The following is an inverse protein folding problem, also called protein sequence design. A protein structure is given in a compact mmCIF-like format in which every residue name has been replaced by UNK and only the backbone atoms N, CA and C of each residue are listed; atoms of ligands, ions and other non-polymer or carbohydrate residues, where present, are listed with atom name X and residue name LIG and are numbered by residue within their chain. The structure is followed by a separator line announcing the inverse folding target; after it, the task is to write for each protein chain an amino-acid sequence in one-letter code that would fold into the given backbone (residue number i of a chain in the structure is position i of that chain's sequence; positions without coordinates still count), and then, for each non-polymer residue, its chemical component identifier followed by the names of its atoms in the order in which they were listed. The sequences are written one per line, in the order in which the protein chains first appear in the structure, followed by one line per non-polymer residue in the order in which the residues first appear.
data_IF_441137127055
#
_entry.id   IF_441137127055
#
_cell.length_a   1.000
_cell.length_b   1.000
_cell.length_c   1.000
_cell.angle_alpha   90.00
_cell.angle_beta   90.00
_cell.angle_gamma   90.00
#
_symmetry.space_group_name_H-M   'P 1'
#
loop_
_entity.id
_entity.type
_entity.pdbx_description
1 polymer ?
#
# COMPACT_ATOMS: atom_id res chain seq x y z
N UNK A 1 -3.31 11.94 33.08
CA UNK A 1 -3.09 10.75 33.59
C UNK A 1 -1.81 10.13 32.58
N UNK A 2 -0.81 9.92 33.46
CA UNK A 2 0.24 9.86 32.78
C UNK A 2 0.91 8.95 31.26
N UNK A 3 0.48 9.70 30.01
CA UNK A 3 1.02 9.01 28.65
C UNK A 3 2.68 8.79 28.55
N UNK A 4 3.23 8.12 29.46
CA UNK A 4 4.09 7.01 29.51
C UNK A 4 4.18 5.93 28.26
N UNK A 5 3.40 5.94 27.38
CA UNK A 5 2.99 4.84 26.25
C UNK A 5 4.75 4.84 25.39
N UNK A 6 6.08 4.40 25.95
CA UNK A 6 6.60 3.59 25.64
C UNK A 6 6.52 2.79 24.22
N UNK A 7 6.95 3.24 22.74
CA UNK A 7 6.44 2.22 22.13
C UNK A 7 7.37 1.38 21.55
N UNK A 8 6.82 -0.17 21.74
CA UNK A 8 7.66 -1.09 21.28
C UNK A 8 7.77 -1.59 20.20
N UNK A 9 8.79 -2.67 19.85
CA UNK A 9 8.86 -2.99 18.41
C UNK A 9 7.59 -3.56 17.71
N UNK A 10 7.28 -4.38 18.72
CA UNK A 10 5.71 -5.13 18.11
C UNK A 10 4.88 -4.10 18.11
N UNK A 11 4.12 -3.50 18.43
CA UNK A 11 3.07 -2.44 18.87
C UNK A 11 2.96 -1.68 17.58
N UNK A 12 4.59 -1.16 17.23
CA UNK A 12 4.74 -0.50 15.53
C UNK A 12 4.76 -2.02 14.35
N UNK A 13 4.59 -2.88 14.78
CA UNK A 13 4.96 -4.14 13.93
C UNK A 13 3.40 -4.24 13.68
N UNK A 14 2.71 -4.08 14.69
CA UNK A 14 1.08 -4.89 14.43
C UNK A 14 0.35 -3.75 13.72
N UNK A 15 0.34 -2.48 13.92
CA UNK A 15 -0.63 -1.55 13.18
C UNK A 15 0.37 -0.25 12.61
N UNK A 16 1.16 -1.58 11.95
CA UNK A 16 1.95 -0.76 10.19
C UNK A 16 0.41 -0.18 9.71
N UNK A 17 0.79 1.16 8.97
CA UNK A 17 0.15 2.05 8.09
C UNK A 17 0.44 1.30 6.61
N UNK A 18 -0.99 1.36 5.94
CA UNK A 18 -0.61 0.63 4.51
C UNK A 18 -0.25 -0.83 4.45
N UNK A 19 0.12 -1.17 5.68
CA UNK A 19 0.58 -2.93 5.48
C UNK A 19 -0.14 -3.55 6.72
N UNK A 20 -1.55 -3.50 7.52
CA UNK A 20 -2.03 -4.37 8.09
C UNK A 20 -3.02 -5.66 7.54
N UNK A 21 -2.57 -6.29 8.10
CA UNK A 21 -3.58 -7.43 7.57
C UNK A 21 -5.47 -7.12 7.57
N UNK A 22 -5.74 -7.19 6.34
CA UNK A 22 -7.22 -7.10 6.32
C UNK A 22 -7.99 -7.89 5.50
N UNK A 23 -6.96 -8.55 4.59
CA UNK A 23 -7.77 -9.86 4.03
C UNK A 23 -6.60 -10.59 4.13
N UNK A 24 -7.02 -12.17 3.68
CA UNK A 24 -6.61 -13.29 4.09
C UNK A 24 -6.60 -13.19 2.35
N UNK A 25 -4.85 -12.73 1.57
CA UNK A 25 -5.15 -13.03 0.48
C UNK A 25 -5.52 -14.20 -0.69
N UNK A 26 -5.21 -15.60 -0.20
CA UNK A 26 -5.69 -17.28 -0.63
C UNK A 26 -5.42 -16.74 -1.64
N UNK A 27 -3.76 -16.09 -2.34
CA UNK A 27 -2.75 -15.85 -3.77
C UNK A 27 -3.38 -17.14 -4.46
N UNK A 28 -2.83 -17.89 -4.34
CA UNK A 28 -3.11 -19.30 -5.08
C UNK A 28 -4.50 -19.55 -5.96
N UNK A 29 -5.69 -19.33 -5.21
CA UNK A 29 -6.97 -19.22 -5.55
C UNK A 29 -7.14 -18.21 -7.14
N UNK A 30 -6.09 -17.69 -7.16
CA UNK A 30 -6.44 -16.68 -8.04
C UNK A 30 -6.57 -17.27 -9.94
N UNK A 31 -5.41 -18.47 -9.65
CA UNK A 31 -5.63 -19.61 -10.69
C UNK A 31 -6.77 -19.83 -11.03
N UNK A 32 -7.34 -20.26 -9.91
CA UNK A 32 -9.23 -21.29 -10.19
C UNK A 32 -9.97 -19.89 -11.01
N UNK A 33 -10.16 -20.77 -12.24
CA UNK A 33 -11.33 -19.55 -12.41
C UNK A 33 -12.87 -19.80 -12.17
N UNK A 34 -13.27 -21.20 -11.61
CA UNK A 34 -14.49 -20.99 -11.05
C UNK A 34 -14.66 -20.77 -9.41
N UNK A 35 -13.86 -20.40 -8.78
CA UNK A 35 -13.29 -19.40 -7.64
C UNK A 35 -13.41 -17.92 -7.79
N UNK A 36 -12.89 -18.00 -8.95
CA UNK A 36 -12.77 -16.19 -9.01
C UNK A 36 -14.21 -15.92 -9.90
N UNK A 37 -14.83 -16.56 -10.15
CA UNK A 37 -16.06 -16.44 -10.46
C UNK A 37 -16.89 -16.16 -9.74
N UNK A 38 -17.33 -17.51 -8.78
CA UNK A 38 -18.26 -17.00 -7.69
C UNK A 38 -18.02 -16.08 -6.89
N UNK A 39 -16.64 -15.98 -6.34
CA UNK A 39 -15.90 -14.51 -6.07
C UNK A 39 -16.41 -13.29 -6.37
N UNK A 40 -16.82 -13.19 -7.87
CA UNK A 40 -16.60 -11.77 -8.37
C UNK A 40 -18.45 -11.17 -8.30
N UNK A 41 -19.07 -12.87 -8.46
CA UNK A 41 -20.38 -12.73 -8.47
C UNK A 41 -21.40 -12.58 -7.60
N UNK A 42 -20.20 -12.73 -6.32
CA UNK A 42 -21.36 -12.99 -5.13
C UNK A 42 -21.91 -11.91 -4.69
N UNK A 43 -23.00 -11.89 -3.89
CA UNK A 43 -23.54 -10.95 -3.49
C UNK A 43 -23.01 -10.08 -2.08
N UNK A 44 -21.71 -11.26 -1.20
CA UNK A 44 -21.24 -10.23 -0.46
C UNK A 44 -19.78 -9.53 -1.03
N UNK A 45 -19.12 -9.33 -2.16
CA UNK A 45 -17.60 -8.96 -3.01
C UNK A 45 -18.23 -7.57 -2.73
N UNK A 46 -17.01 -7.06 -2.78
CA UNK A 46 -17.02 -5.89 -2.24
C UNK A 46 -15.34 -5.64 -3.15
N UNK A 47 -16.17 -3.97 -3.50
CA UNK A 47 -15.16 -3.44 -4.61
C UNK A 47 -14.48 -2.31 -3.90
N UNK A 48 -13.33 -1.74 -4.57
CA UNK A 48 -12.86 -0.84 -4.47
C UNK A 48 -12.54 -0.11 -6.06
N UNK A 49 -13.15 1.17 -6.26
CA UNK A 49 -13.09 2.10 -7.18
C UNK A 49 -11.93 2.91 -7.25
N UNK A 50 -10.63 3.07 -8.59
CA UNK A 50 -9.69 3.81 -8.81
C UNK A 50 -10.18 4.49 -10.23
N UNK A 51 -9.83 5.54 -10.46
CA UNK A 51 -9.76 6.14 -11.77
C UNK A 51 -7.98 6.61 -11.90
N UNK A 52 -7.37 6.31 -12.90
CA UNK A 52 -6.03 6.80 -12.42
C UNK A 52 -4.94 6.24 -11.63
N UNK A 53 -5.80 5.07 -10.77
CA UNK A 53 -4.93 4.30 -9.94
C UNK A 53 -5.37 5.48 -8.29
N UNK A 54 -5.95 6.66 -8.68
CA UNK A 54 -6.72 7.72 -7.50
C UNK A 54 -8.23 6.59 -6.71
N UNK A 55 -8.30 6.50 -5.79
CA UNK A 55 -9.37 5.90 -5.01
C UNK A 55 -10.59 6.96 -5.19
N UNK A 56 -11.71 6.02 -5.45
CA UNK A 56 -13.19 6.78 -5.63
C UNK A 56 -13.06 7.25 -3.91
N UNK A 57 -13.33 8.67 -3.23
CA UNK A 57 -13.73 8.87 -1.93
C UNK A 57 -15.23 9.91 -1.57
N UNK A 58 -15.30 9.74 -0.37
CA UNK A 58 -16.62 10.61 -0.07
C UNK A 58 -15.71 11.48 1.03
N UNK A 59 -16.34 12.98 0.93
CA UNK A 59 -15.78 13.73 2.67
C UNK A 59 -17.11 14.29 2.87
N UNK A 60 -17.03 14.87 4.31
CA UNK A 60 -16.10 14.77 5.09
C UNK A 60 -16.37 13.67 6.17
N UNK A 61 -16.52 12.21 5.63
CA UNK A 61 -16.93 11.24 6.17
C UNK A 61 -15.44 10.97 6.89
N UNK A 62 -15.88 10.29 8.33
CA UNK A 62 -14.34 9.55 9.17
C UNK A 62 -13.81 8.76 8.49
N UNK A 63 -14.79 7.49 7.44
CA UNK A 63 -14.36 6.29 6.28
C UNK A 63 -14.29 7.38 5.45
N UNK A 64 -13.21 7.66 4.79
CA UNK A 64 -13.42 8.54 3.09
C UNK A 64 -12.92 7.62 1.93
N UNK A 65 -12.79 6.21 2.45
CA UNK A 65 -12.25 5.43 1.10
C UNK A 65 -13.86 4.46 0.60
N UNK A 66 -14.77 4.77 -0.48
CA UNK A 66 -15.56 4.32 -0.93
C UNK A 66 -15.46 2.07 -1.14
N UNK A 67 -15.92 1.79 0.16
CA UNK A 67 -16.08 0.23 -0.72
C UNK A 67 -17.08 0.11 -0.75
N UNK A 68 -17.87 -0.87 -1.92
CA UNK A 68 -19.22 -0.66 -2.34
C UNK A 68 -19.72 -2.25 -2.57
N UNK A 69 -20.38 -2.51 -2.29
CA UNK A 69 -21.08 -4.23 -1.94
C UNK A 69 -21.59 -4.52 -3.56
N UNK A 70 -21.74 -5.95 -4.01
CA UNK A 70 -22.37 -6.38 -4.95
C UNK A 70 -23.85 -6.60 -4.83
N UNK A 71 -24.42 -7.02 -3.58
CA UNK A 71 -25.62 -7.60 -3.71
C UNK A 71 -26.27 -6.31 -2.51
N UNK A 72 -27.42 -6.61 -2.37
CA UNK A 72 -28.28 -5.67 -1.68
C UNK A 72 -28.11 -6.39 -0.22
N UNK A 73 -28.23 -5.30 0.93
CA UNK A 73 -27.90 -5.67 2.38
C UNK A 73 -27.55 -6.13 2.57
N UNK A 74 -26.60 -6.24 3.02
CA UNK A 74 -25.32 -6.86 3.11
C UNK A 74 -24.89 -6.80 4.37
N UNK A 75 -24.36 -7.77 5.74
CA UNK A 75 -24.46 -7.83 6.88
C UNK A 75 -23.22 -6.83 7.34
N UNK A 76 -22.25 -6.74 6.39
CA UNK A 76 -21.50 -6.02 7.19
C UNK A 76 -21.39 -4.62 6.65
N UNK A 77 -22.17 -3.33 7.57
CA UNK A 77 -21.43 -2.33 7.67
C UNK A 77 -20.77 -1.65 8.27
N UNK A 78 -19.56 -2.01 7.66
CA UNK A 78 -18.07 -1.29 8.14
C UNK A 78 -18.64 0.21 8.58
N UNK A 79 -17.92 0.69 9.12
CA UNK A 79 -18.13 2.37 8.86
C UNK A 79 -17.54 2.85 7.82
N UNK A 80 -16.68 2.02 7.27
CA UNK A 80 -16.13 2.18 5.92
C UNK A 80 -17.13 1.92 4.63
N UNK A 81 -18.13 1.36 4.53
CA UNK A 81 -19.39 0.60 3.73
C UNK A 81 -20.43 2.05 3.58
N UNK A 82 -19.55 2.87 2.32
CA UNK A 82 -20.47 3.55 2.06
C UNK A 82 -21.36 2.80 1.15
N UNK A 83 -22.56 2.93 1.45
CA UNK A 83 -23.98 2.26 0.30
C UNK A 83 -24.16 1.14 0.28
N UNK A 84 -23.56 0.72 1.18
CA UNK A 84 -24.01 -1.18 2.22
C UNK A 84 -25.47 -1.42 1.90
N UNK A 85 -26.73 -0.72 1.48
CA UNK A 85 -28.27 -1.29 1.80
C UNK A 85 -28.69 -1.53 -0.13
N UNK A 86 -28.21 -1.27 -0.99
CA UNK A 86 -28.40 -1.12 -2.22
C UNK A 86 -26.99 -1.74 -2.98
N UNK A 87 -27.07 -2.66 -3.26
CA UNK A 87 -25.91 -3.15 -4.11
C UNK A 87 -25.71 -2.54 -5.26
N UNK A 88 -24.18 -2.95 -6.26
CA UNK A 88 -24.15 -2.92 -7.52
C UNK A 88 -24.68 -3.31 -8.70
N UNK A 89 -25.01 -5.00 -8.40
CA UNK A 89 -25.35 -5.56 -9.55
C UNK A 89 -27.27 -5.61 -9.43
N UNK A 90 -27.78 -4.30 -8.87
CA UNK A 90 -28.62 -3.71 -9.43
C UNK A 90 -28.89 -3.24 -10.70
N UNK A 91 -27.31 -3.25 -11.13
CA UNK A 91 -27.70 -1.97 -12.35
C UNK A 91 -27.09 -2.74 -13.60
N UNK A 92 -27.74 -3.29 -14.44
CA UNK A 92 -27.45 -4.28 -15.69
C UNK A 92 -26.31 -3.82 -16.37
N UNK A 93 -25.81 -2.34 -16.37
CA UNK A 93 -24.17 -2.20 -17.06
C UNK A 93 -23.30 -2.97 -16.13
N UNK A 94 -23.67 -2.88 -14.28
CA UNK A 94 -22.56 -3.28 -13.77
C UNK A 94 -22.43 -4.86 -14.00
N UNK A 95 -23.82 -5.52 -13.74
CA UNK A 95 -23.58 -7.08 -14.28
C UNK A 95 -22.67 -7.14 -15.23
N UNK A 96 -23.29 -6.89 -16.37
CA UNK A 96 -22.70 -6.75 -18.15
C UNK A 96 -21.11 -6.85 -17.33
N UNK A 97 -20.63 -5.70 -17.08
CA UNK A 97 -18.71 -5.59 -16.64
C UNK A 97 -18.44 -6.80 -15.66
N UNK A 98 -18.82 -7.23 -14.81
CA UNK A 98 -18.66 -8.66 -13.95
C UNK A 98 -18.59 -9.76 -14.80
N UNK A 99 -19.88 -10.17 -15.52
CA UNK A 99 -20.06 -11.40 -16.39
C UNK A 99 -18.87 -11.15 -17.29
N UNK A 100 -19.08 -9.91 -17.94
CA UNK A 100 -17.62 -10.00 -19.11
C UNK A 100 -16.40 -10.18 -18.67
N UNK A 101 -15.91 -9.25 -17.36
CA UNK A 101 -14.57 -9.84 -17.04
C UNK A 101 -13.99 -11.08 -16.95
N UNK A 102 -15.46 -11.32 -16.35
CA UNK A 102 -14.75 -12.75 -15.92
C UNK A 102 -14.61 -14.06 -16.49
N UNK A 103 -15.70 -13.92 -17.67
CA UNK A 103 -15.52 -14.72 -18.78
C UNK A 103 -14.01 -14.85 -19.58
N UNK A 104 -13.70 -13.14 -19.48
CA UNK A 104 -12.61 -13.07 -20.39
C UNK A 104 -11.60 -12.93 -19.72
N UNK A 105 -11.29 -12.91 -17.73
CA UNK A 105 -10.48 -13.34 -17.06
C UNK A 105 -9.87 -15.29 -17.34
N UNK A 106 -11.34 -15.54 -17.18
CA UNK A 106 -11.15 -17.13 -17.32
C UNK A 106 -10.47 -17.73 -18.39
N UNK A 107 -10.73 -16.86 -19.62
CA UNK A 107 -10.45 -17.52 -21.12
C UNK A 107 -8.97 -16.93 -21.32
N UNK A 108 -8.44 -16.18 -20.49
CA UNK A 108 -7.07 -15.29 -20.87
C UNK A 108 -7.21 -14.66 -22.02
N UNK A 109 -8.63 -13.86 -22.57
CA UNK A 109 -8.50 -13.49 -23.62
C UNK A 109 -7.75 -12.06 -23.73
N UNK A 110 -7.21 -12.49 -25.34
CA UNK A 110 -5.91 -11.31 -25.82
C UNK A 110 -6.38 -9.29 -25.55
N UNK A 111 -7.91 -9.63 -25.86
CA UNK A 111 -8.24 -8.29 -25.80
C UNK A 111 -8.96 -7.76 -24.36
N UNK A 112 -8.76 -8.78 -23.02
CA UNK A 112 -9.70 -8.08 -22.00
C UNK A 112 -9.21 -6.49 -21.41
N UNK A 113 -8.10 -5.78 -21.62
CA UNK A 113 -8.04 -4.74 -21.34
C UNK A 113 -8.64 -3.80 -22.25
N UNK A 114 -9.40 -4.37 -23.37
CA UNK A 114 -10.15 -2.99 -24.01
C UNK A 114 -11.42 -3.40 -23.97
N UNK A 115 -12.04 -4.32 -23.86
CA UNK A 115 -13.39 -5.11 -23.38
C UNK A 115 -13.90 -4.96 -21.70
N UNK A 116 -13.20 -4.88 -20.67
CA UNK A 116 -13.31 -4.74 -19.19
C UNK A 116 -12.50 -3.76 -18.73
N UNK A 117 -12.59 -2.87 -17.46
CA UNK A 117 -12.30 -2.88 -16.49
C UNK A 117 -11.07 -3.52 -15.87
N UNK A 118 -10.15 -2.84 -15.45
CA UNK A 118 -9.00 -3.65 -14.26
C UNK A 118 -9.21 -4.23 -13.15
N UNK A 119 -9.48 -5.44 -12.99
CA UNK A 119 -9.57 -6.06 -11.84
C UNK A 119 -8.63 -6.70 -10.88
N UNK A 120 -8.56 -6.49 -10.02
CA UNK A 120 -7.61 -7.50 -9.04
C UNK A 120 -8.34 -7.80 -8.02
N UNK A 121 -8.34 -9.00 -7.54
CA UNK A 121 -8.80 -10.09 -6.25
C UNK A 121 -7.36 -9.77 -5.48
N UNK A 122 -8.17 -9.26 -4.15
CA UNK A 122 -7.37 -8.48 -3.30
C UNK A 122 -7.37 -9.59 -1.88
N UNK A 123 -8.28 -10.95 -2.08
CA UNK A 123 -8.28 -11.55 -0.87
C UNK A 123 -9.90 -12.19 -0.29
N UNK A 124 -10.14 -12.98 1.07
CA UNK A 124 -10.99 -13.06 1.14
C UNK A 124 -10.71 -12.33 2.68
N UNK A 125 -11.79 -11.24 3.30
CA UNK A 125 -12.13 -11.54 4.80
C UNK A 125 -12.72 -12.53 5.53
N UNK A 126 -11.99 -13.03 5.97
CA UNK A 126 -12.40 -14.51 6.58
C UNK A 126 -11.97 -14.65 8.04
N UNK A 127 -12.84 -15.78 8.81
CA UNK A 127 -11.84 -16.12 10.08
C UNK A 127 -10.86 -15.64 10.33
N UNK A 128 -9.58 -16.04 9.80
CA UNK A 128 -7.97 -15.88 10.12
C UNK A 128 -7.75 -14.11 10.16
N UNK A 129 -8.71 -13.35 9.61
CA UNK A 129 -8.42 -11.46 9.09
C UNK A 129 -9.41 -11.29 10.73
N UNK A 130 -10.42 -11.75 11.34
CA UNK A 130 -11.23 -11.54 12.03
C UNK A 130 -12.78 -10.91 11.81
N UNK A 131 -13.00 -12.07 10.77
CA UNK A 131 -14.53 -12.63 10.00
C UNK A 131 -15.22 -13.26 11.25
N UNK A 132 -16.10 -12.95 11.77
CA UNK A 132 -16.76 -14.05 12.28
C UNK A 132 -17.96 -14.76 11.75
N UNK A 133 -17.86 -15.50 11.28
CA UNK A 133 -18.69 -16.76 10.42
C UNK A 133 -19.52 -17.06 10.75
N UNK A 134 -19.90 -17.30 12.47
CA UNK A 134 -20.56 -18.05 12.95
C UNK A 134 -21.96 -16.80 13.21
N UNK A 135 -21.73 -15.93 13.89
CA UNK A 135 -22.54 -14.27 13.66
C UNK A 135 -23.10 -14.63 12.26
N UNK A 136 -22.37 -14.50 11.31
CA UNK A 136 -23.08 -14.36 9.90
C UNK A 136 -23.95 -15.60 9.50
N UNK A 137 -23.94 -16.19 10.17
CA UNK A 137 -24.53 -17.55 9.34
C UNK A 137 -26.19 -18.09 10.04
N UNK A 138 -26.28 -17.00 10.72
CA UNK A 138 -27.85 -16.95 11.56
C UNK A 138 -29.12 -16.81 10.48
N UNK A 139 -28.79 -16.53 9.07
CA UNK A 139 -30.35 -16.53 7.90
C UNK A 139 -30.05 -17.22 6.65
N UNK A 140 -30.65 -17.39 6.48
CA UNK A 140 -30.81 -18.38 5.02
C UNK A 140 -30.58 -18.26 4.01
N UNK A 141 -29.86 -16.70 3.96
CA UNK A 141 -28.96 -16.12 2.79
C UNK A 141 -27.73 -16.38 2.88
N UNK A 142 -26.92 -16.49 1.65
CA UNK A 142 -25.75 -16.81 1.26
C UNK A 142 -25.28 -15.45 1.72
N UNK A 143 -24.62 -14.84 2.99
CA UNK A 143 -23.91 -13.25 3.59
C UNK A 143 -22.57 -13.60 3.10
N UNK A 144 -21.97 -14.22 2.79
CA UNK A 144 -20.29 -14.53 2.63
C UNK A 144 -20.33 -15.97 1.51
N UNK A 145 -19.31 -15.86 0.88
CA UNK A 145 -18.89 -17.28 -0.24
C UNK A 145 -18.51 -18.61 0.58
N UNK A 146 -19.18 -19.31 0.16
CA UNK A 146 -18.46 -20.38 0.97
C UNK A 146 -17.74 -21.17 -0.49
N UNK A 147 -16.95 -21.40 -0.72
CA UNK A 147 -16.22 -21.96 -1.91
C UNK A 147 -15.63 -23.29 -1.34
N UNK A 148 -16.50 -24.08 -1.71
CA UNK A 148 -16.15 -25.94 -1.55
C UNK A 148 -15.89 -26.26 -0.13
N UNK A 149 -16.82 -25.44 0.46
CA UNK A 149 -16.72 -25.87 2.49
C UNK A 149 -15.58 -25.58 2.90
N UNK A 150 -14.79 -24.68 2.34
CA UNK A 150 -13.15 -24.59 2.61
C UNK A 150 -12.65 -23.10 2.76
N UNK A 151 -13.02 -22.39 1.66
CA UNK A 151 -12.93 -21.36 1.78
C UNK A 151 -13.82 -20.34 2.27
N UNK A 152 -14.16 -19.57 3.10
CA UNK A 152 -15.42 -19.20 3.24
C UNK A 152 -14.95 -17.57 3.60
N UNK A 153 -15.60 -16.78 3.06
CA UNK A 153 -15.12 -15.20 3.81
C UNK A 153 -16.21 -14.21 2.32
N UNK A 154 -15.79 -13.12 2.65
CA UNK A 154 -16.26 -11.82 1.56
C UNK A 154 -14.86 -11.85 0.99
N UNK A 155 -15.12 -11.55 -0.41
CA UNK A 155 -14.24 -11.57 -2.05
C UNK A 155 -13.47 -9.68 -1.33
N UNK A 156 -12.12 -9.58 -1.84
CA UNK A 156 -12.65 -8.42 -2.10
C UNK A 156 -11.87 -7.78 -3.58
N UNK A 157 -12.32 -6.93 -4.10
CA UNK A 157 -11.60 -6.94 -5.43
C UNK A 157 -11.46 -4.98 -5.65
N UNK A 158 -9.85 -4.83 -5.87
CA UNK A 158 -9.86 -3.27 -6.91
C UNK A 158 -10.47 -3.25 -8.66
N UNK A 159 -10.47 -2.08 -8.92
CA UNK A 159 -10.98 -1.92 -9.99
C UNK A 159 -10.81 -0.67 -10.77
N UNK A 160 -9.90 -1.12 -11.57
CA UNK A 160 -9.38 0.56 -12.80
C UNK A 160 -10.58 0.97 -13.40
N UNK A 161 -11.52 2.02 -13.08
CA UNK A 161 -12.25 2.16 -14.67
C UNK A 161 -12.00 3.67 -15.58
N UNK A 162 -10.59 3.76 -15.34
CA UNK A 162 -9.71 4.96 -16.24
C UNK A 162 -10.39 4.90 -17.29
N UNK A 163 -10.16 3.69 -18.22
CA UNK A 163 -10.63 3.87 -19.56
C UNK A 163 -11.70 3.70 -19.62
N UNK A 164 -13.09 3.08 -18.98
CA UNK A 164 -14.39 3.05 -18.78
C UNK A 164 -15.14 4.26 -18.47
N UNK A 165 -15.36 5.32 -18.60
CA UNK A 165 -15.94 6.23 -18.05
C UNK A 165 -17.19 6.45 -17.75
N UNK A 166 -18.28 5.58 -18.51
CA UNK A 166 -19.48 5.12 -18.44
C UNK A 166 -19.35 4.28 -17.02
N UNK A 167 -18.43 3.15 -17.12
CA UNK A 167 -18.55 2.52 -15.66
C UNK A 167 -18.04 3.36 -14.34
N UNK A 168 -17.38 4.29 -14.39
CA UNK A 168 -17.08 5.70 -13.81
C UNK A 168 -18.00 6.31 -12.76
N UNK A 169 -18.69 7.24 -14.07
CA UNK A 169 -20.19 7.85 -14.10
C UNK A 169 -21.34 6.59 -13.06
N UNK A 170 -21.32 5.63 -13.59
CA UNK A 170 -22.48 4.32 -12.94
C UNK A 170 -22.03 4.98 -11.37
N UNK A 171 -20.40 4.57 -10.78
CA UNK A 171 -20.47 4.06 -9.62
C UNK A 171 -20.27 5.58 -8.47
N UNK A 172 -20.25 6.32 -9.36
CA UNK A 172 -19.92 7.88 -8.43
C UNK A 172 -21.50 8.30 -8.37
N UNK A 173 -22.43 7.82 -9.54
CA UNK A 173 -23.86 8.40 -9.46
C UNK A 173 -24.40 7.30 -8.31
N UNK A 174 -24.19 6.22 -8.07
CA UNK A 174 -24.31 5.40 -7.38
C UNK A 174 -24.42 5.58 -5.82
N UNK A 175 -23.23 6.03 -5.66
CA UNK A 175 -22.37 6.54 -3.88
C UNK A 175 -23.35 7.88 -4.00
N UNK A 176 -23.48 8.84 -5.06
CA UNK A 176 -24.36 9.82 -4.61
C UNK A 176 -25.61 10.02 -4.13
N UNK A 177 -25.86 8.69 -5.17
CA UNK A 177 -27.70 8.58 -5.02
C UNK A 177 -27.75 7.73 -3.21
N UNK A 178 -26.64 6.81 -2.60
CA UNK A 178 -26.47 6.62 -1.19
C UNK A 178 -26.21 7.67 -0.55
N UNK A 179 -25.91 8.57 -0.62
CA UNK A 179 -25.37 10.29 0.40
C UNK A 179 -26.20 10.96 0.07
N UNK A 180 -27.35 10.65 -0.43
CA UNK A 180 -28.28 11.89 -0.66
C UNK A 180 -29.29 12.33 0.09
N UNK A 181 -28.63 13.47 0.71
CA UNK A 181 -29.59 14.10 1.68
C UNK A 181 -28.20 14.65 2.64
N UNK A 182 -27.19 14.37 2.90
CA UNK A 182 -25.95 15.25 3.41
C UNK A 182 -25.24 15.96 2.26
N UNK A 183 -25.85 17.24 3.10
CA UNK A 183 -25.24 18.43 1.39
C UNK A 183 -23.66 18.37 1.83
N UNK A 184 -23.02 18.12 2.42
CA UNK A 184 -21.41 18.35 2.96
C UNK A 184 -21.10 17.18 1.91
N UNK A 185 -21.65 16.42 1.06
CA UNK A 185 -21.07 15.01 0.87
C UNK A 185 -20.23 15.56 -0.23
N UNK A 186 -18.95 15.17 -0.47
CA UNK A 186 -18.38 15.33 -2.17
C UNK A 186 -17.97 13.84 -2.77
N UNK A 187 -18.33 13.22 -3.59
CA UNK A 187 -17.83 12.08 -4.05
C UNK A 187 -17.22 12.32 -5.25
N UNK A 188 -15.77 12.05 -5.18
CA UNK A 188 -14.90 11.86 -6.40
C UNK A 188 -13.63 10.92 -6.00
N UNK A 189 -12.71 11.18 -7.14
CA UNK A 189 -11.55 10.24 -7.25
C UNK A 189 -10.11 11.28 -6.76
N UNK A 190 -9.95 10.95 -6.14
CA UNK A 190 -8.33 11.70 -5.06
C UNK A 190 -7.20 11.44 -5.26
N UNK A 191 -6.78 12.71 -6.41
CA UNK A 191 -4.92 12.72 -6.35
C UNK A 191 -4.38 13.29 -5.07
N UNK A 192 -5.24 13.63 -4.15
CA UNK A 192 -4.44 14.63 -2.77
C UNK A 192 -3.25 13.06 -2.05
N UNK A 193 -2.14 12.99 -1.61
CA UNK A 193 -2.01 12.51 -0.74
C UNK A 193 -2.27 13.03 0.96
N UNK A 194 -2.93 14.41 0.84
CA UNK A 194 -3.50 13.92 2.38
C UNK A 194 -4.39 13.54 2.60
N UNK A 195 -5.51 13.16 1.23
CA UNK A 195 -6.22 12.32 1.72
C UNK A 195 -6.20 10.92 2.06
N UNK A 196 -5.26 9.95 1.08
CA UNK A 196 -4.72 8.48 1.53
C UNK A 196 -4.36 8.54 3.30
N UNK A 197 -3.52 10.10 3.38
CA UNK A 197 -2.86 9.76 4.78
C UNK A 197 -3.35 10.09 5.96
N UNK A 198 -5.09 10.29 5.40
CA UNK A 198 -6.34 10.19 6.85
C UNK A 198 -6.75 9.12 6.48
N UNK A 199 -6.92 7.89 6.01
CA UNK A 199 -7.39 6.66 5.68
C UNK A 199 -7.08 6.44 7.61
N UNK A 200 -8.46 5.67 7.98
CA UNK A 200 -8.05 4.51 8.90
C UNK A 200 -6.97 3.66 8.19
N UNK A 201 -6.36 2.58 9.32
CA UNK A 201 -5.28 1.63 9.40
C UNK A 201 -5.47 0.59 7.70
N UNK A 202 -6.99 0.13 8.06
CA UNK A 202 -7.88 -0.85 7.66
C UNK A 202 -7.90 -0.25 6.15
N UNK A 203 -8.87 0.72 5.92
CA UNK A 203 -8.76 1.41 4.51
C UNK A 203 -7.59 1.46 3.80
N UNK A 204 -6.02 1.98 4.70
CA UNK A 204 -5.46 2.44 4.16
C UNK A 204 -4.73 0.83 3.50
N UNK A 205 -4.08 0.23 4.24
CA UNK A 205 -4.17 -1.25 4.00
C UNK A 205 -4.80 -1.91 2.76
N UNK A 206 -6.03 -2.02 2.32
CA UNK A 206 -6.68 -2.12 1.39
C UNK A 206 -6.55 -1.07 0.25
N UNK A 207 -6.04 0.24 0.42
CA UNK A 207 -5.92 1.10 -0.72
C UNK A 207 -4.98 0.67 -0.68
N UNK A 208 -3.50 0.60 -0.10
CA UNK A 208 -2.33 0.48 -0.46
C UNK A 208 -2.24 -1.29 -1.74
N UNK A 209 -2.87 -1.61 -0.86
CA UNK A 209 -2.59 -3.24 -1.94
C UNK A 209 -3.58 -3.16 -3.24
N UNK A 210 -4.59 -2.30 -3.80
CA UNK A 210 -5.11 -2.11 -4.71
C UNK A 210 -4.18 -1.05 -5.72
N UNK A 211 -3.75 -0.10 -4.80
CA UNK A 211 -2.88 0.64 -5.72
C UNK A 211 -1.95 0.19 -6.14
N UNK A 212 -1.28 -0.77 -5.65
CA UNK A 212 0.08 -0.94 -5.76
C UNK A 212 0.01 -2.24 -7.01
N UNK A 213 -0.93 -3.11 -7.29
CA UNK A 213 -1.47 -3.73 -8.21
C UNK A 213 -2.30 -2.87 -9.58
N UNK A 214 -2.89 -2.12 -9.47
CA UNK A 214 -3.13 -1.41 -10.54
C UNK A 214 -2.32 -0.52 -11.25
N UNK A 215 -1.48 0.43 -10.06
CA UNK A 215 -0.14 1.22 -10.88
C UNK A 215 0.94 -0.32 -11.78
N UNK A 216 0.91 -0.70 -11.27
CA UNK A 216 1.73 -2.41 -11.99
C UNK A 216 1.52 -2.61 -13.31
N UNK A 217 -0.35 -2.77 -13.22
CA UNK A 217 -1.16 -3.02 -14.18
C UNK A 217 -1.46 -2.03 -15.56
N UNK A 218 -1.63 -0.53 -15.12
CA UNK A 218 -1.33 0.22 -15.81
C UNK A 218 -0.30 1.05 -16.52
N UNK A 219 0.69 0.64 -15.87
CA UNK A 219 2.15 0.97 -16.39
C UNK A 219 2.90 -0.48 -17.44
N UNK A 220 2.34 -1.22 -17.30
CA UNK A 220 2.86 -2.54 -17.75
C UNK A 220 2.12 -2.98 -18.74
N UNK A 221 2.15 -1.97 -19.82
CA UNK A 221 0.88 -2.59 -21.15
C UNK A 221 2.08 -4.01 -22.17
N UNK A 222 2.99 -3.28 -22.19
CA UNK A 222 3.83 -3.95 -23.44
C UNK A 222 5.28 -5.62 -22.19
N UNK A 223 5.44 -6.44 -23.11
CA UNK A 223 6.38 -7.43 -22.32
C UNK A 223 7.60 -6.80 -22.95
N UNK A 224 8.58 -6.55 -21.79
CA UNK A 224 9.66 -5.96 -21.42
C UNK A 224 10.79 -6.90 -22.47
N UNK A 225 10.05 -8.18 -22.92
CA UNK A 225 10.85 -9.11 -23.44
C UNK A 225 11.14 -8.85 -25.01
N UNK A 226 9.74 -8.36 -25.41
CA UNK A 226 9.45 -8.53 -26.91
C UNK A 226 8.66 -7.80 -27.53
N UNK A 227 8.35 -6.53 -26.66
CA UNK A 227 7.42 -5.16 -26.91
C UNK A 227 5.85 -5.82 -27.57
N UNK A 228 5.38 -7.20 -27.33
CA UNK A 228 4.24 -7.55 -28.00
C UNK A 228 3.13 -6.89 -26.31
N UNK A 229 1.94 -6.81 -26.64
CA UNK A 229 0.73 -6.61 -25.77
C UNK A 229 1.27 -7.61 -24.62
N UNK A 230 0.89 -7.22 -23.31
CA UNK A 230 0.85 -7.86 -22.18
C UNK A 230 -0.79 -7.65 -21.57
N UNK A 231 -1.36 -8.82 -21.02
CA UNK A 231 -2.31 -9.22 -20.56
C UNK A 231 -2.71 -9.40 -19.38
N UNK A 232 -3.48 -9.03 -18.25
CA UNK A 232 -3.75 -9.31 -16.61
C UNK A 232 -4.46 -10.60 -17.09
N UNK A 233 -3.88 -11.66 -16.13
CA UNK A 233 -4.00 -12.77 -15.62
C UNK A 233 -4.62 -13.15 -14.24
N UNK A 234 -5.52 -14.32 -14.11
CA UNK A 234 -5.42 -14.83 -12.35
C UNK A 234 -5.73 -13.81 -11.60
N UNK A 235 -7.19 -13.13 -11.76
CA UNK A 235 -7.73 -12.05 -11.57
C UNK A 235 -6.65 -10.65 -11.21
N UNK A 236 -5.73 -10.40 -12.20
CA UNK A 236 -5.15 -9.11 -12.02
C UNK A 236 -3.80 -9.51 -11.56
N UNK A 237 -3.50 -10.98 -10.71
CA UNK A 237 -2.02 -10.83 -10.02
C UNK A 237 -0.83 -11.34 -10.83
N UNK A 238 -0.76 -11.43 -12.09
CA UNK A 238 0.01 -11.50 -13.23
C UNK A 238 0.31 -11.35 -14.84
N UNK A 239 1.33 -10.82 -15.30
CA UNK A 239 0.87 -10.29 -16.66
C UNK A 239 1.30 -11.26 -17.63
N UNK A 240 0.93 -11.77 -18.09
CA UNK A 240 0.96 -12.56 -19.20
C UNK A 240 1.55 -11.84 -21.27
N UNK A 241 2.27 -12.65 -21.30
CA UNK A 241 2.41 -11.67 -22.96
C UNK A 241 2.00 -12.50 -23.80
N UNK A 242 1.56 -11.57 -24.90
CA UNK A 242 0.07 -12.26 -26.00
C UNK A 242 1.17 -12.78 -27.13
N UNK A 243 2.46 -12.55 -27.51
CA UNK A 243 3.39 -13.19 -28.55
C UNK A 243 3.03 -14.74 -28.21
N UNK A 244 2.18 -15.31 -29.41
CA UNK A 244 2.35 -17.05 -29.25
C UNK A 244 3.18 -17.61 -30.37
N UNK A 245 4.07 -16.33 -30.93
CA UNK A 245 5.21 -16.52 -32.23
C UNK A 245 5.76 -17.68 -31.28
N UNK A 246 5.19 -19.42 -31.63
CA UNK A 246 5.94 -20.69 -31.66
C UNK A 246 6.73 -20.80 -33.60
N UNK A 247 6.63 -20.33 -33.77
CA UNK A 247 6.55 -21.00 -35.95
C UNK A 247 7.56 -19.71 -36.52
N UNK A 248 8.86 -20.13 -36.77
CA UNK A 248 9.87 -20.02 -37.95
C UNK A 248 10.02 -19.00 -39.36
N UNK A 249 9.39 -17.76 -38.95
CA UNK A 249 10.16 -16.91 -39.74
C UNK A 249 10.58 -15.70 -39.02
N UNK A 250 9.95 -15.39 -38.34
CA UNK A 250 11.19 -14.41 -37.88
C UNK A 250 11.30 -14.68 -36.15
N UNK A 251 12.63 -14.90 -35.80
CA UNK A 251 12.85 -15.92 -35.19
C UNK A 251 12.95 -15.70 -33.36
N UNK A 252 12.70 -13.89 -33.22
CA UNK A 252 12.38 -13.55 -31.90
C UNK A 252 11.25 -14.32 -30.78
N UNK A 253 12.30 -15.25 -30.51
CA UNK A 253 11.78 -16.25 -29.33
C UNK A 253 11.81 -14.93 -27.38
N UNK A 254 9.85 -14.94 -27.55
CA UNK A 254 10.33 -13.85 -26.05
C UNK A 254 10.66 -14.76 -25.01
N UNK A 255 11.86 -13.71 -24.47
CA UNK A 255 12.45 -14.79 -22.94
C UNK A 255 11.20 -14.85 -22.03
N UNK A 256 10.14 -13.71 -22.18
CA UNK A 256 9.41 -14.16 -21.12
C UNK A 256 8.25 -15.20 -21.04
N UNK A 257 7.74 -14.53 -21.84
CA UNK A 257 6.46 -15.87 -22.39
C UNK A 257 7.27 -17.46 -22.34
N UNK A 258 8.20 -17.83 -22.97
CA UNK A 258 8.53 -19.06 -22.96
C UNK A 258 9.83 -19.57 -21.76
N UNK A 259 9.68 -18.34 -20.48
CA UNK A 259 10.10 -19.20 -19.47
C UNK A 259 9.43 -19.50 -18.30
N UNK A 260 9.73 -20.58 -17.63
CA UNK A 260 9.45 -20.95 -16.64
C UNK A 260 8.56 -20.02 -15.23
N UNK A 261 9.49 -19.17 -15.00
CA UNK A 261 9.56 -18.34 -14.06
C UNK A 261 10.05 -16.60 -14.91
N UNK A 262 9.19 -15.79 -15.22
CA UNK A 262 9.94 -14.05 -15.35
C UNK A 262 9.33 -13.84 -14.15
N UNK A 263 10.19 -12.86 -13.59
CA UNK A 263 9.67 -11.61 -12.82
C UNK A 263 9.22 -10.85 -13.53
N UNK A 264 9.57 -10.67 -14.71
CA UNK A 264 8.60 -9.21 -15.69
C UNK A 264 7.33 -9.78 -15.75
N UNK A 265 6.45 -10.84 -14.98
CA UNK A 265 5.10 -11.27 -15.03
C UNK A 265 4.48 -10.73 -13.94
N UNK A 266 5.48 -10.22 -12.89
CA UNK A 266 4.72 -10.35 -11.25
C UNK A 266 4.82 -9.07 -11.19
N UNK A 267 3.83 -8.39 -10.14
CA UNK A 267 3.76 -7.08 -10.09
C UNK A 267 5.24 -6.55 -9.00
N UNK A 268 5.66 -5.69 -8.84
CA UNK A 268 7.26 -5.38 -8.59
C UNK A 268 7.16 -4.18 -7.33
N UNK A 269 7.84 -4.50 -6.29
CA UNK A 269 7.93 -3.78 -5.25
C UNK A 269 9.85 -3.88 -5.03
N UNK A 270 9.58 -2.13 -4.97
CA UNK A 270 11.16 -1.89 -5.11
C UNK A 270 11.22 -1.45 -3.99
N UNK A 271 12.85 -2.68 -3.00
CA UNK A 271 12.83 -2.24 -1.74
C UNK A 271 13.92 -0.58 -1.40
N UNK A 272 13.21 -0.37 -0.41
CA UNK A 272 14.16 1.16 0.15
C UNK A 272 14.61 1.01 1.65
N UNK A 273 15.78 1.03 1.74
CA UNK A 273 16.27 1.28 3.11
C UNK A 273 15.93 2.61 3.69
N UNK A 274 15.24 2.74 5.17
CA UNK A 274 14.88 4.06 5.66
C UNK A 274 15.79 3.73 7.19
N UNK A 275 16.69 4.92 7.40
CA UNK A 275 17.36 4.25 8.63
C UNK A 275 17.07 5.55 9.67
N UNK A 276 16.81 5.45 10.65
CA UNK A 276 17.25 5.89 11.93
C UNK A 276 18.50 5.83 12.33
N UNK A 277 19.61 6.75 12.07
CA UNK A 277 21.00 7.04 12.34
C UNK A 277 21.47 7.88 13.92
N UNK A 278 22.04 7.16 14.70
CA UNK A 278 22.07 7.37 16.22
C UNK A 278 23.24 6.83 17.12
N UNK A 279 23.62 7.82 18.18
CA UNK A 279 24.52 7.25 18.81
C UNK A 279 24.43 5.91 19.78
N UNK A 280 25.20 5.57 20.58
CA UNK A 280 25.26 3.97 21.20
C UNK A 280 24.64 4.40 22.10
N UNK A 281 24.16 5.66 22.71
CA UNK A 281 23.81 5.39 24.05
C UNK A 281 22.09 6.60 23.84
N UNK A 282 21.59 6.45 22.39
CA UNK A 282 20.43 7.14 22.12
C UNK A 282 20.68 8.48 22.37
N UNK A 283 21.39 9.06 22.43
CA UNK A 283 21.34 10.74 23.20
C UNK A 283 21.22 11.61 21.82
N UNK A 284 22.05 11.24 21.01
CA UNK A 284 21.63 11.94 19.21
C UNK A 284 21.04 10.83 18.27
N UNK A 285 20.58 11.48 17.72
CA UNK A 285 19.47 11.68 16.24
C UNK A 285 20.84 12.03 14.97
N UNK A 286 20.58 11.70 13.87
CA UNK A 286 21.14 12.24 13.00
C UNK A 286 19.84 12.66 11.62
N UNK A 287 19.54 13.38 11.94
CA UNK A 287 18.33 13.51 10.64
C UNK A 287 18.86 14.85 9.69
N UNK A 288 18.15 14.68 8.12
CA UNK A 288 18.63 15.23 7.10
C UNK A 288 17.86 16.16 6.27
N UNK A 289 17.66 16.95 6.00
CA UNK A 289 16.72 17.92 5.26
C UNK A 289 17.23 17.77 3.94
N UNK A 290 16.16 16.87 2.88
CA UNK A 290 16.02 16.93 1.86
C UNK A 290 15.72 18.10 1.00
N UNK A 291 16.39 18.31 -0.28
CA UNK A 291 15.71 19.40 -1.40
C UNK A 291 14.45 19.47 -1.70
N UNK A 292 13.86 18.52 -1.46
CA UNK A 292 12.35 18.84 -2.19
C UNK A 292 11.43 19.33 -0.82
N UNK A 293 12.08 19.21 0.58
CA UNK A 293 11.81 19.92 1.87
C UNK A 293 12.26 20.99 2.29
N UNK A 294 13.03 21.97 1.88
CA UNK A 294 13.52 23.05 2.32
C UNK A 294 12.67 23.99 2.69
N UNK A 295 11.30 24.54 2.09
CA UNK A 295 10.49 25.24 2.51
C UNK A 295 9.59 24.86 3.81
N UNK A 296 9.48 23.65 4.10
CA UNK A 296 8.58 23.18 5.36
C UNK A 296 9.56 22.70 6.45
N UNK A 297 11.06 22.77 6.22
CA UNK A 297 12.30 22.31 7.20
C UNK A 297 11.97 20.73 7.75
N UNK A 298 11.40 20.09 7.10
CA UNK A 298 11.15 18.41 7.61
C UNK A 298 11.99 17.71 7.54
N UNK A 299 12.65 17.46 8.42
CA UNK A 299 13.99 16.65 9.17
C UNK A 299 13.76 14.95 9.12
N UNK A 300 14.17 14.03 8.65
CA UNK A 300 14.04 12.72 8.32
C UNK A 300 14.90 12.13 8.80
N UNK A 301 14.30 10.77 8.34
CA UNK A 301 15.89 9.69 8.44
C UNK A 301 16.59 9.59 7.06
N UNK A 302 17.41 8.80 6.63
CA UNK A 302 18.68 8.93 5.59
C UNK A 302 17.49 7.75 4.75
N UNK A 303 17.34 7.53 3.41
CA UNK A 303 16.69 6.60 2.96
C UNK A 303 16.91 6.25 1.39
N UNK A 304 17.40 5.35 0.76
CA UNK A 304 17.55 5.16 -0.37
C UNK A 304 17.28 4.00 -1.18
N UNK A 305 16.97 3.57 -2.11
CA UNK A 305 17.10 2.44 -2.77
C UNK A 305 18.44 1.35 -2.52
N UNK A 306 17.54 0.15 -2.41
CA UNK A 306 19.06 -1.03 -2.69
C UNK A 306 19.22 -1.10 -4.05
N UNK A 307 20.36 -1.22 -4.02
CA UNK A 307 21.31 -1.75 -5.33
C UNK A 307 21.20 -3.56 -5.65
N UNK A 308 20.96 -3.86 -6.48
CA UNK A 308 21.42 -5.43 -7.16
C UNK A 308 22.13 -5.70 -6.31
N UNK A 309 22.28 -7.20 -5.13
CA UNK A 309 23.37 -7.70 -4.56
C UNK A 309 23.93 -7.04 -3.39
N UNK A 310 22.51 -6.37 -2.65
CA UNK A 310 23.03 -5.56 -1.67
C UNK A 310 22.30 -6.52 -0.53
N UNK A 311 23.03 -6.79 0.79
CA UNK A 311 21.71 -7.04 1.87
C UNK A 311 21.43 -5.80 2.20
N UNK A 312 20.26 -5.67 3.29
CA UNK A 312 20.00 -4.43 3.82
C UNK A 312 21.09 -3.76 4.79
N UNK A 313 21.58 -4.26 5.34
CA UNK A 313 22.73 -3.44 5.88
C UNK A 313 24.01 -3.25 5.44
N UNK A 314 24.09 -3.56 4.27
CA UNK A 314 25.51 -3.08 3.06
C UNK A 314 24.44 -1.75 2.56
N UNK A 315 23.28 -2.14 1.98
CA UNK A 315 22.67 -0.88 1.30
C UNK A 315 22.36 0.45 2.40
N UNK A 316 21.83 0.14 3.71
CA UNK A 316 22.33 0.86 4.35
C UNK A 316 23.00 2.00 5.37
N UNK A 317 24.43 1.10 4.94
CA UNK A 317 25.83 1.41 5.13
C UNK A 317 26.33 2.71 3.97
N UNK A 318 26.26 2.16 2.82
CA UNK A 318 26.10 2.89 1.83
C UNK A 318 25.33 4.21 1.56
N UNK A 319 24.10 4.23 1.87
CA UNK A 319 23.35 5.11 2.04
C UNK A 319 23.51 5.97 2.69
N UNK A 320 23.89 5.87 3.72
CA UNK A 320 24.17 6.64 5.03
C UNK A 320 25.35 7.51 4.54
N UNK A 321 26.59 6.95 4.42
CA UNK A 321 27.94 7.53 3.82
C UNK A 321 27.69 8.04 2.65
N UNK A 322 27.23 7.66 1.35
CA UNK A 322 26.98 8.50 0.59
C UNK A 322 26.36 9.97 0.78
N UNK A 323 24.74 9.51 1.55
CA UNK A 323 24.32 11.16 1.58
C UNK A 323 24.36 11.96 3.17
N UNK A 324 25.32 11.34 3.58
CA UNK A 324 25.81 11.96 4.85
C UNK A 324 27.75 12.26 5.12
N UNK A 325 27.83 10.91 4.93
CA UNK A 325 29.52 10.81 4.91
C UNK A 325 30.13 10.44 6.08
N UNK A 326 28.83 10.12 7.55
CA UNK A 326 28.53 9.39 8.65
C UNK A 326 29.02 8.06 8.37
N UNK A 327 29.75 7.31 9.26
CA UNK A 327 30.14 5.76 9.03
C UNK A 327 29.27 4.92 10.40
N UNK A 328 28.44 4.15 9.88
CA UNK A 328 27.40 3.24 11.03
C UNK A 328 28.44 1.89 10.83
N UNK A 329 28.65 1.63 12.61
CA UNK A 329 29.30 0.46 13.17
C UNK A 329 28.22 -0.68 13.04
N UNK A 330 26.92 -0.33 13.25
CA UNK A 330 25.79 -1.65 13.43
C UNK A 330 24.76 -1.13 12.87
N UNK A 331 23.88 -2.22 12.25
CA UNK A 331 22.59 -2.03 11.48
C UNK A 331 21.79 -3.04 11.82
N UNK A 332 20.79 -2.17 12.65
CA UNK A 332 19.30 -3.13 12.97
C UNK A 332 18.18 -3.40 12.60
N UNK A 333 17.70 -4.18 11.39
CA UNK A 333 16.30 -4.35 11.03
C UNK A 333 15.31 -4.44 11.78
N UNK A 334 14.26 -3.59 12.15
CA UNK A 334 13.43 -3.11 12.99
C UNK A 334 11.76 -3.51 12.63
N UNK A 335 11.24 -2.92 11.51
CA UNK A 335 9.87 -2.98 10.56
C UNK A 335 9.91 -2.60 9.18
N UNK A 336 9.02 -2.94 8.61
CA UNK A 336 9.14 -2.75 6.85
C UNK A 336 7.31 -2.13 6.65
N UNK A 337 7.55 -0.85 5.84
CA UNK A 337 6.20 -0.19 5.80
C UNK A 337 5.90 -0.81 3.83
N UNK A 338 4.97 -0.99 3.38
CA UNK A 338 4.01 -0.24 2.18
C UNK A 338 4.30 0.62 2.09
N UNK A 339 5.14 1.05 0.97
CA UNK A 339 4.73 2.48 0.46
C UNK A 339 4.16 2.73 -0.99
N UNK A 340 2.93 2.75 -0.89
CA UNK A 340 1.97 2.74 -2.59
C UNK A 340 2.47 4.20 -3.40
N UNK A 341 3.53 4.92 -3.10
CA UNK A 341 3.81 5.84 -4.11
C UNK A 341 5.49 5.69 -4.72
N UNK A 342 5.72 4.89 -5.91
CA UNK A 342 3.98 4.18 -6.43
C UNK A 342 3.89 2.82 -5.83
N UNK A 343 5.46 1.91 -5.49
CA UNK A 343 4.92 0.33 -4.91
C UNK A 343 6.30 -0.17 -4.05
N UNK A 344 6.72 0.50 -3.64
CA UNK A 344 8.29 0.71 -2.62
C UNK A 344 7.75 -0.22 -1.49
N UNK A 345 8.57 -1.19 -0.53
CA UNK A 345 8.79 -1.70 0.36
C UNK A 345 9.78 -0.99 1.18
N UNK A 346 9.28 0.12 2.39
CA UNK A 346 10.34 0.80 3.16
C UNK A 346 10.10 -0.47 3.91
N UNK A 347 12.17 -0.15 4.64
CA UNK A 347 13.02 -1.09 5.31
C UNK A 347 13.52 -0.40 6.19
N UNK A 348 12.51 -0.29 7.26
CA UNK A 348 12.98 0.53 8.83
C UNK A 348 14.26 -0.34 9.59
N UNK A 349 15.36 0.55 9.36
CA UNK A 349 16.40 0.18 10.51
C UNK A 349 16.74 1.23 11.20
N UNK A 350 17.71 0.89 12.35
CA UNK A 350 18.45 1.73 13.42
C UNK A 350 19.96 1.14 12.86
N UNK A 351 20.97 2.23 12.49
CA UNK A 351 22.15 2.26 12.60
C UNK A 351 22.73 3.17 14.08
N UNK A 352 24.05 2.12 14.38
CA UNK A 352 24.65 2.64 15.64
C UNK A 352 25.95 3.55 15.44
N UNK A 353 25.74 4.84 15.29
CA UNK A 353 27.48 5.06 15.59
C UNK A 353 28.32 5.23 16.62
N UNK A 354 29.49 4.72 16.42
CA UNK A 354 30.33 4.96 17.92
C UNK A 354 31.01 6.33 17.33
N UNK A 355 30.85 7.40 18.59
CA UNK A 355 31.49 8.98 18.02
C UNK A 355 32.97 8.69 18.48
N UNK A 356 34.02 9.06 17.63
CA UNK A 356 35.28 8.98 18.21
C UNK A 356 35.61 10.36 17.21
N UNK A 357 35.26 11.00 16.47
CA UNK A 357 35.49 12.68 15.95
C UNK A 357 35.83 12.36 14.52
N UNK A 358 35.66 11.11 14.18
CA UNK A 358 35.80 10.40 12.51
C UNK A 358 34.43 9.71 11.99
N UNK A 359 33.82 9.33 12.72
CA UNK A 359 32.56 7.97 12.15
C UNK A 359 31.14 8.75 12.23
N UNK A 360 31.63 10.50 13.37
CA UNK A 360 29.97 11.03 13.23
C UNK A 360 30.29 12.56 12.32
N UNK A 361 31.58 12.61 11.69
CA UNK A 361 31.84 14.30 10.99
C UNK A 361 30.83 14.17 9.56
N UNK A 362 30.04 14.79 9.07
CA UNK A 362 28.86 15.20 8.08
C UNK A 362 29.55 16.04 7.14
N UNK A 363 29.14 15.47 5.81
CA UNK A 363 30.06 14.85 4.65
C UNK A 363 28.63 15.14 3.60
N UNK A 364 28.47 16.43 3.36
CA UNK A 364 27.24 16.19 1.87
C UNK A 364 27.79 16.35 0.71
N UNK A 365 28.86 16.27 0.34
CA UNK A 365 29.67 17.03 -0.68
C UNK A 365 29.78 15.46 -1.96
N UNK A 366 29.37 14.57 -1.65
CA UNK A 366 29.25 13.22 -2.55
C UNK A 366 28.42 12.82 -3.26
N UNK A 367 26.65 13.20 -3.25
CA UNK A 367 25.79 13.18 -3.90
C UNK A 367 24.95 14.47 -4.26
N UNK A 368 24.99 15.32 -3.41
CA UNK A 368 23.95 16.60 -3.44
C UNK A 368 22.74 16.67 -3.17
N UNK A 369 22.10 15.27 -2.74
CA UNK A 369 20.67 14.81 -2.76
C UNK A 369 20.03 16.11 -1.49
N UNK A 370 21.19 16.04 0.01
CA UNK A 370 20.95 16.40 0.82
C UNK A 370 21.05 18.27 1.06
N UNK A 371 20.59 18.99 1.54
CA UNK A 371 21.10 20.78 1.57
C UNK A 371 21.40 20.62 3.30
N UNK A 372 20.84 19.66 4.42
CA UNK A 372 21.52 19.87 5.50
C UNK A 372 21.34 18.57 6.42
N UNK A 373 22.16 18.64 7.35
CA UNK A 373 22.12 16.84 7.91
C UNK A 373 22.84 17.09 9.31
N UNK A 374 22.07 16.77 10.63
CA UNK A 374 22.83 17.90 11.99
C UNK A 374 22.41 16.44 12.96
N UNK A 375 23.22 16.39 13.81
CA UNK A 375 22.83 15.33 15.25
C UNK A 375 22.35 16.23 15.81
N UNK A 376 20.88 16.21 16.26
CA UNK A 376 19.92 16.36 16.92
C UNK A 376 19.91 16.22 18.40
N UNK A 377 20.03 16.59 19.59
CA UNK A 377 19.53 16.15 20.87
C UNK A 377 18.48 15.38 21.11
N UNK A 378 18.63 13.91 20.96
CA UNK A 378 17.23 13.00 21.23
C UNK A 378 16.18 13.78 21.99
N UNK A 379 16.64 14.42 23.28
CA UNK A 379 15.45 14.98 23.90
C UNK A 379 14.77 16.46 23.55
N UNK A 380 15.66 16.98 22.21
CA UNK A 380 14.81 17.96 21.80
C UNK A 380 13.45 17.37 20.62
N UNK A 381 14.40 16.22 20.30
CA UNK A 381 13.62 15.81 19.07
C UNK A 381 12.23 15.28 19.97
N UNK A 382 12.40 14.66 20.96
CA UNK A 382 11.56 14.54 22.35
C UNK A 382 9.91 15.65 22.04
N UNK A 383 10.79 16.59 21.89
CA UNK A 383 9.23 17.79 22.31
C UNK A 383 8.64 18.09 20.93
N UNK A 384 9.14 17.43 19.50
CA UNK A 384 8.24 17.19 18.90
C UNK A 384 7.35 15.64 18.58
N UNK A 385 8.05 15.00 18.87
CA UNK A 385 7.37 13.21 18.94
C UNK A 385 6.19 13.22 19.60
N UNK A 386 6.51 14.22 21.35
CA UNK A 386 5.28 14.20 21.99
C UNK A 386 5.42 15.75 22.70
N UNK A 387 4.36 16.82 21.61
CA UNK A 387 4.08 17.97 21.85
C UNK A 387 3.07 18.46 23.26
N UNK A 388 4.15 18.96 24.06
CA UNK A 388 2.86 19.77 24.82
C UNK A 388 2.35 21.17 24.64
N UNK A 389 1.91 21.74 25.29
CA UNK A 389 1.55 23.35 25.33
C UNK A 389 2.34 23.97 25.41
N UNK A 390 4.00 23.64 25.66
CA UNK A 390 5.00 24.62 25.97
C UNK A 390 6.27 24.02 25.04
N UNK A 391 6.24 23.32 23.97
CA UNK A 391 6.91 22.47 22.88
C UNK A 391 6.80 23.62 21.93
N UNK A 392 6.79 24.75 21.82
CA UNK A 392 6.98 25.66 20.84
C UNK A 392 8.10 26.26 20.19
N UNK A 393 9.41 25.91 19.81
CA UNK A 393 10.08 27.00 19.94
C UNK A 393 11.40 25.93 19.44
N UNK A 394 11.30 25.02 18.43
CA UNK A 394 11.86 24.45 17.76
C UNK A 394 11.71 24.51 16.15
N UNK A 395 12.49 25.07 15.48
CA UNK A 395 12.48 25.45 13.95
C UNK A 395 12.86 24.17 12.77
N UNK A 396 11.91 23.22 13.45
CA UNK A 396 12.40 22.24 12.62
C UNK A 396 10.50 21.01 12.37
N UNK A 397 10.07 20.68 11.46
CA UNK A 397 9.02 19.17 11.30
C UNK A 397 9.46 17.81 11.56
N UNK A 398 8.94 17.12 11.74
CA UNK A 398 8.97 15.69 11.59
C UNK A 398 8.09 15.47 10.45
N UNK A 399 8.33 13.73 9.98
CA UNK A 399 7.83 13.02 8.76
C UNK A 399 6.22 13.27 9.69
N UNK A 400 5.09 12.36 9.02
CA UNK A 400 4.05 12.38 9.24
C UNK A 400 3.82 11.30 10.47
N UNK A 401 3.07 11.36 11.77
CA UNK A 401 3.01 9.96 12.18
C UNK A 401 2.99 8.48 11.95
N UNK A 402 2.24 8.18 10.52
CA UNK A 402 1.87 7.39 9.82
C UNK A 402 2.77 6.72 8.91
N UNK A 403 4.17 7.21 9.35
CA UNK A 403 5.64 7.18 8.70
C UNK A 403 5.98 6.04 9.72
N UNK A 404 6.99 5.18 8.64
CA UNK A 404 8.23 4.42 9.30
C UNK A 404 8.89 5.24 9.47
N UNK A 405 9.06 6.52 9.21
CA UNK A 405 10.19 7.42 8.93
C UNK A 405 9.80 7.90 10.63
N UNK A 406 8.91 8.39 11.02
CA UNK A 406 8.16 8.83 12.70
C UNK A 406 8.41 7.65 13.52
N UNK A 407 7.93 6.58 12.74
CA UNK A 407 8.18 5.42 13.84
C UNK A 407 9.86 5.08 14.33
N UNK A 408 10.55 5.34 13.37
CA UNK A 408 11.98 4.83 13.74
C UNK A 408 12.47 5.76 14.76
N UNK A 409 11.97 7.39 14.54
CA UNK A 409 12.51 8.21 15.50
C UNK A 409 11.81 8.58 16.70
N UNK A 410 10.67 8.03 17.09
CA UNK A 410 9.92 7.47 17.72
C UNK A 410 10.69 6.44 19.08
N UNK A 411 11.06 5.30 18.39
CA UNK A 411 11.52 4.50 18.96
C UNK A 411 12.94 4.74 19.36
N UNK A 412 13.88 5.45 18.71
CA UNK A 412 14.97 6.22 19.50
C UNK A 412 14.45 7.20 20.54
N UNK A 413 13.64 7.92 20.44
CA UNK A 413 13.64 9.00 21.31
C UNK A 413 13.31 7.86 22.43
N UNK A 414 12.10 6.61 22.86
CA UNK A 414 11.75 6.20 23.77
C UNK A 414 12.75 5.16 24.44
N UNK A 415 13.65 4.60 23.44
CA UNK A 415 14.84 3.53 23.95
C UNK A 415 15.85 4.83 24.75
N UNK A 416 16.11 6.09 24.11
CA UNK A 416 16.84 6.59 24.73
C UNK A 416 16.98 7.31 26.52
N UNK A 417 15.39 7.55 26.50
CA UNK A 417 14.83 8.20 28.13
C UNK A 417 14.64 6.52 29.11
N UNK A 418 14.62 5.57 28.60
CA UNK A 418 15.61 3.93 29.33
C UNK A 418 16.66 3.84 29.57
N UNK A 419 17.67 4.52 29.28
CA UNK A 419 19.03 4.72 29.74
C UNK A 419 18.64 5.95 31.01
N UNK A 420 17.90 6.45 31.20
CA UNK A 420 17.76 7.73 32.28
C UNK A 420 17.37 7.18 33.02
N UNK A 421 16.92 5.59 33.27
CA UNK A 421 15.60 5.24 34.41
C UNK A 421 16.62 4.00 35.19
#
# INVERSE_FOLDING_TARGET
MSHSVHSTVLELQSNMYFGTEVVNRVSFLRENGDFVHDAITHPSARFIFYNKTDPLVVKPSDNKLVILTNGDHQLIKSPTDVAADEGLARHPQWQRVVRTWSELNKSMDADIRNKSPGFVFLGLYDQSVGLDLHSLKIYDDERYLDFQGRYQGIPFFAVDVTNFPDVADLVVNHVKQAVKGDDDAEVFFTYSRRHYLSFPHHEAALYSHGKMYLDWLSRNLFCPGCGSKVIPIHAGGKLRCTNNSKNDKDDYQCPVRGASVSNLSFPRTDAVVITAVTNTDRSKILLSLNKRHANTKMYSCTAGFMEPSETVEVATRREIWEETGVTANSVSLVMTQPWPFPANLMIGCIATVEFNGENESIDLDHDGELIDAKWFDTSVVRKLVYPDEQSLDVDMLLPMPESIAFSLIKLVVDEHSKFKL
#
